data_IF_079267639685
#
_entry.id   IF_079267639685
#
_cell.length_a   1.000
_cell.length_b   1.000
_cell.length_c   1.000
_cell.angle_alpha   90.00
_cell.angle_beta   90.00
_cell.angle_gamma   90.00
#
_symmetry.space_group_name_H-M   'P 1'
#
loop_
_entity.id
_entity.type
_entity.pdbx_description
1 polymer ?
#
# COMPACT_ATOMS: atom_id res chain seq x y z
N UNK A 1 -15.18 -32.73 24.24
CA UNK A 1 -14.30 -31.45 24.09
C UNK A 1 -15.23 -30.27 23.65
N UNK A 2 -16.01 -30.90 22.62
CA UNK A 2 -16.77 -30.09 21.76
C UNK A 2 -18.29 -30.45 22.08
N UNK A 3 -18.66 -31.03 23.12
CA UNK A 3 -19.75 -30.98 23.88
C UNK A 3 -19.87 -29.76 25.23
N UNK A 4 -18.69 -29.77 25.52
CA UNK A 4 -18.75 -28.63 26.81
C UNK A 4 -18.40 -27.53 26.06
N UNK A 5 -17.68 -27.04 24.77
CA UNK A 5 -17.51 -25.87 24.28
C UNK A 5 -19.32 -25.55 23.93
N UNK A 6 -19.59 -26.12 23.43
CA UNK A 6 -21.01 -25.83 23.08
C UNK A 6 -22.01 -25.52 23.91
N UNK A 7 -21.42 -26.22 25.06
CA UNK A 7 -22.96 -26.13 25.87
C UNK A 7 -22.30 -24.93 26.68
N UNK A 8 -20.88 -24.26 26.85
CA UNK A 8 -20.57 -22.47 27.68
C UNK A 8 -20.91 -21.69 26.31
N UNK A 9 -20.58 -21.80 25.11
CA UNK A 9 -21.41 -21.11 24.24
C UNK A 9 -22.83 -20.86 24.15
N UNK A 10 -23.54 -21.62 24.30
CA UNK A 10 -25.10 -21.56 24.67
C UNK A 10 -25.17 -20.72 25.90
N UNK A 11 -24.80 -21.20 26.88
CA UNK A 11 -24.82 -20.53 28.41
C UNK A 11 -24.72 -18.99 28.19
N UNK A 12 -23.48 -18.78 27.61
CA UNK A 12 -23.12 -17.40 27.45
C UNK A 12 -22.87 -16.51 26.34
N UNK A 13 -24.33 -17.27 25.29
CA UNK A 13 -24.36 -16.72 23.75
C UNK A 13 -24.40 -15.35 23.62
N UNK A 14 -25.07 -14.73 24.51
CA UNK A 14 -25.12 -12.55 24.27
C UNK A 14 -23.76 -12.02 24.77
N UNK A 15 -23.23 -12.79 25.93
CA UNK A 15 -22.00 -12.42 25.69
C UNK A 15 -20.65 -12.47 24.78
N UNK A 16 -20.55 -13.58 24.42
CA UNK A 16 -20.29 -14.22 22.85
C UNK A 16 -20.10 -12.92 22.05
N UNK A 17 -21.45 -13.13 21.29
CA UNK A 17 -21.95 -12.42 20.50
C UNK A 17 -21.37 -10.72 20.58
N UNK A 18 -21.69 -10.25 21.75
CA UNK A 18 -21.52 -8.86 22.16
C UNK A 18 -19.55 -8.75 22.00
N UNK A 19 -19.07 -9.04 22.77
CA UNK A 19 -17.47 -9.33 22.53
C UNK A 19 -17.01 -9.41 21.18
N UNK A 20 -18.02 -10.24 20.15
CA UNK A 20 -17.34 -10.16 19.07
C UNK A 20 -18.06 -9.55 18.32
N UNK A 21 -18.93 -8.47 18.31
CA UNK A 21 -19.42 -7.51 17.88
C UNK A 21 -18.81 -6.29 18.01
N UNK A 22 -17.93 -6.05 19.57
CA UNK A 22 -17.27 -5.21 20.09
C UNK A 22 -15.85 -5.19 19.33
N UNK A 23 -15.14 -6.37 19.09
CA UNK A 23 -13.79 -6.71 18.54
C UNK A 23 -13.98 -6.22 17.09
N UNK A 24 -14.84 -7.04 16.21
CA UNK A 24 -15.25 -6.27 14.93
C UNK A 24 -14.77 -4.72 14.70
N UNK A 25 -15.73 -4.21 16.08
CA UNK A 25 -15.53 -2.65 15.75
C UNK A 25 -14.85 -1.97 15.92
N UNK A 26 -13.94 -2.64 16.89
CA UNK A 26 -12.59 -1.85 17.63
C UNK A 26 -11.48 -2.68 16.21
N UNK A 27 -11.52 -3.31 15.77
CA UNK A 27 -10.72 -3.69 14.30
C UNK A 27 -11.15 -3.06 13.03
N UNK A 28 -12.31 -2.82 12.94
CA UNK A 28 -12.82 -1.67 11.50
C UNK A 28 -11.96 -0.58 12.23
N UNK A 29 -12.61 0.17 13.46
CA UNK A 29 -11.84 1.15 13.77
C UNK A 29 -10.01 1.43 13.55
N UNK A 30 -9.47 0.39 13.79
CA UNK A 30 -8.05 0.37 14.40
C UNK A 30 -7.83 -0.28 12.72
N UNK A 31 -8.28 -0.87 12.04
CA UNK A 31 -7.91 -2.05 10.53
C UNK A 31 -7.77 -0.93 9.15
N UNK A 32 -8.82 -0.31 9.37
CA UNK A 32 -8.43 0.83 8.15
C UNK A 32 -7.34 1.85 7.57
N UNK A 33 -6.73 2.11 8.87
CA UNK A 33 -5.08 2.29 8.55
C UNK A 33 -4.40 1.61 7.92
N UNK A 34 -4.54 0.26 8.49
CA UNK A 34 -3.50 -0.40 7.71
C UNK A 34 -3.65 -0.54 6.53
N UNK A 35 -4.44 -0.34 5.54
CA UNK A 35 -4.56 -0.13 4.25
C UNK A 35 -3.67 0.75 3.52
N UNK A 36 -3.61 2.00 4.09
CA UNK A 36 -2.12 2.79 3.94
C UNK A 36 -0.67 2.51 3.79
N UNK A 37 -0.91 1.82 4.96
CA UNK A 37 0.73 1.13 5.49
C UNK A 37 0.90 -0.02 4.43
N UNK A 38 0.01 -1.00 3.93
CA UNK A 38 0.49 -1.88 2.66
C UNK A 38 1.83 -1.45 1.78
N UNK A 39 2.69 -2.24 1.70
CA UNK A 39 4.09 -1.83 0.94
C UNK A 39 3.49 -2.39 -0.44
N UNK A 40 3.63 -1.55 -1.57
CA UNK A 40 3.51 -2.17 -2.65
C UNK A 40 4.65 -3.22 -3.08
N UNK A 41 5.56 -3.09 -2.86
CA UNK A 41 6.50 -4.09 -3.38
C UNK A 41 6.78 -5.69 -2.59
N UNK A 42 7.96 -6.10 -2.59
CA UNK A 42 8.66 -7.27 -1.79
C UNK A 42 8.64 -8.62 -2.79
N UNK A 43 8.53 -8.20 -4.08
CA UNK A 43 8.95 -9.04 -5.03
C UNK A 43 10.19 -9.47 -5.41
N UNK A 44 11.46 -8.92 -4.81
CA UNK A 44 12.82 -8.93 -4.90
C UNK A 44 13.58 -9.66 -3.69
N UNK A 45 14.19 -10.49 -4.16
CA UNK A 45 15.36 -11.28 -3.53
C UNK A 45 16.06 -9.82 -2.35
N UNK A 46 15.84 -9.84 -1.11
CA UNK A 46 16.92 -9.17 -0.62
C UNK A 46 18.24 -9.71 -0.03
N UNK A 47 19.15 -10.78 -0.26
CA UNK A 47 20.02 -11.33 -0.61
C UNK A 47 20.83 -11.67 -2.03
N UNK A 48 19.89 -11.21 -2.86
CA UNK A 48 20.21 -11.34 -4.15
C UNK A 48 21.51 -9.96 -4.63
N UNK A 49 22.36 -10.42 -5.07
CA UNK A 49 23.70 -9.79 -5.45
C UNK A 49 22.96 -8.69 -6.46
N UNK A 50 22.12 -8.96 -7.23
CA UNK A 50 21.57 -7.46 -7.39
C UNK A 50 20.69 -6.59 -6.87
N UNK A 51 19.74 -6.94 -6.03
CA UNK A 51 19.57 -6.47 -5.04
C UNK A 51 20.57 -5.04 -3.81
N UNK A 52 21.97 -6.15 -3.56
CA UNK A 52 22.71 -5.29 -2.86
C UNK A 52 23.73 -4.14 -3.55
N UNK A 53 23.89 -4.73 -4.75
CA UNK A 53 24.13 -3.94 -6.38
C UNK A 53 23.44 -2.41 -6.40
N UNK A 54 22.20 -2.67 -6.19
CA UNK A 54 20.98 -1.32 -6.49
C UNK A 54 21.16 -1.01 -5.43
N UNK A 55 20.95 -1.54 -4.46
CA UNK A 55 20.93 -0.76 -2.67
C UNK A 55 22.72 0.72 -2.66
N UNK A 56 23.51 -0.09 -3.38
CA UNK A 56 24.71 0.25 -3.10
C UNK A 56 24.91 1.81 -4.24
N UNK A 57 23.80 1.40 -5.80
CA UNK A 57 23.73 2.56 -6.35
C UNK A 57 23.35 3.75 -6.10
N UNK A 58 21.81 3.68 -5.51
CA UNK A 58 20.99 4.44 -4.90
C UNK A 58 21.72 5.16 -3.90
N UNK A 59 22.48 4.98 -2.75
CA UNK A 59 23.09 5.12 -1.67
C UNK A 59 23.97 6.07 -2.30
N UNK A 60 25.07 5.46 -3.07
CA UNK A 60 26.35 6.18 -3.87
C UNK A 60 25.99 7.61 -4.60
N UNK A 61 25.14 7.27 -5.42
CA UNK A 61 24.82 7.66 -6.94
C UNK A 61 23.59 8.87 -6.71
N UNK A 62 22.86 8.31 -5.66
CA UNK A 62 21.24 8.75 -5.42
C UNK A 62 20.22 8.70 -6.20
N UNK A 63 20.48 7.59 -7.57
CA UNK A 63 19.55 7.19 -8.48
C UNK A 63 18.63 6.26 -7.78
N UNK A 64 17.60 6.84 -7.19
CA UNK A 64 16.20 6.19 -7.02
C UNK A 64 15.49 5.64 -8.10
N UNK A 65 14.74 4.88 -8.61
CA UNK A 65 14.04 4.12 -9.47
C UNK A 65 12.79 4.68 -9.97
N UNK A 66 12.61 5.73 -9.04
CA UNK A 66 11.11 6.72 -9.23
C UNK A 66 11.63 7.69 -10.36
N UNK A 67 11.41 7.70 -11.52
CA UNK A 67 11.49 8.61 -12.58
C UNK A 67 9.66 8.74 -12.74
N UNK A 68 9.31 10.19 -12.86
CA UNK A 68 8.05 10.49 -13.09
C UNK A 68 8.38 11.16 -14.51
N UNK A 69 7.51 10.63 -15.51
CA UNK A 69 7.77 11.25 -16.50
C UNK A 69 6.70 11.86 -17.13
N UNK A 70 6.32 12.87 -17.31
CA UNK A 70 5.22 14.17 -17.56
C UNK A 70 5.02 14.12 -19.20
N UNK A 71 4.13 13.85 -19.94
CA UNK A 71 3.99 13.95 -21.29
C UNK A 71 2.57 14.80 -21.71
N UNK A 72 2.93 15.98 -22.25
CA UNK A 72 2.25 17.13 -22.84
C UNK A 72 1.71 16.97 -24.02
N UNK A 73 0.65 16.90 -24.06
CA UNK A 73 0.18 17.14 -26.18
C UNK A 73 -0.68 17.96 -26.10
N UNK A 74 -0.79 18.47 -27.66
CA UNK A 74 -1.78 19.79 -27.87
C UNK A 74 -2.40 19.47 -29.05
N UNK A 75 -3.52 19.36 -29.53
CA UNK A 75 -4.51 18.92 -30.58
C UNK A 75 -4.12 20.25 -31.80
N UNK A 76 -2.98 20.16 -32.25
CA UNK A 76 -3.08 21.17 -33.72
C UNK A 76 -1.87 22.25 -33.19
N UNK A 77 -0.74 22.51 -31.80
CA UNK A 77 0.57 23.07 -31.69
C UNK A 77 1.57 22.17 -31.45
N UNK A 78 2.75 22.55 -32.29
CA UNK A 78 3.64 21.45 -32.38
C UNK A 78 4.66 21.76 -31.04
N UNK A 79 5.50 20.85 -30.45
CA UNK A 79 6.60 21.00 -29.68
C UNK A 79 7.62 22.75 -29.98
N UNK A 80 7.71 22.98 -31.09
CA UNK A 80 8.18 24.60 -31.33
C UNK A 80 7.56 25.51 -31.11
N UNK A 81 5.72 25.66 -30.91
CA UNK A 81 5.15 26.75 -30.49
C UNK A 81 5.07 27.08 -29.45
N UNK A 82 5.36 28.54 -29.21
CA UNK A 82 6.34 29.52 -27.85
C UNK A 82 4.79 29.05 -26.96
N UNK A 83 3.38 29.42 -27.60
CA UNK A 83 2.39 29.03 -26.66
C UNK A 83 2.43 27.57 -26.24
N UNK A 84 2.91 26.88 -26.46
CA UNK A 84 2.93 25.49 -25.94
C UNK A 84 3.89 25.71 -24.93
N UNK A 85 4.85 25.73 -25.31
CA UNK A 85 5.59 26.12 -24.29
C UNK A 85 5.50 26.57 -22.76
N UNK A 86 5.12 27.82 -23.15
CA UNK A 86 4.80 28.55 -22.06
C UNK A 86 3.53 27.91 -21.25
N UNK A 87 2.89 26.98 -22.19
CA UNK A 87 1.81 26.42 -20.95
C UNK A 87 2.05 24.95 -20.35
N UNK A 88 3.53 24.67 -20.85
CA UNK A 88 3.90 23.01 -20.02
C UNK A 88 5.13 23.71 -19.28
N UNK A 89 5.38 24.58 -19.09
CA UNK A 89 6.79 25.08 -18.35
C UNK A 89 6.29 25.60 -16.81
#
# INVERSE_FOLDING_TARGET
>A
MFAALGRNTYAYRRWIVAASVAIFLLAVVFGTGAIDRLKPGGFEDINSESFIAKELLEEELGHGQSNLFVVFSSGGSTVDDLRFKHAVE
#
